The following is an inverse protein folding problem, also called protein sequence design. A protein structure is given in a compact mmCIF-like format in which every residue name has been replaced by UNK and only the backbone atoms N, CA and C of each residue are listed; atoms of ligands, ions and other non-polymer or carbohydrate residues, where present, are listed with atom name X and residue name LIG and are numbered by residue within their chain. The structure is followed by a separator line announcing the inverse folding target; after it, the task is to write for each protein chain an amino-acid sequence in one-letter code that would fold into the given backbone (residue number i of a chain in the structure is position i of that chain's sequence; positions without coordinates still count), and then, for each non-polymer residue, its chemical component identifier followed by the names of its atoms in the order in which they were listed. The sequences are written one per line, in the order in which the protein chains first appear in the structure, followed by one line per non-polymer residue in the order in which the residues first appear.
data_IF_783848943113
#
_entry.id   IF_783848943113
#
_cell.length_a   1.000
_cell.length_b   1.000
_cell.length_c   1.000
_cell.angle_alpha   90.00
_cell.angle_beta   90.00
_cell.angle_gamma   90.00
#
_symmetry.space_group_name_H-M   'P 1'
#
loop_
_entity.id
_entity.type
_entity.pdbx_description
1 polymer ?
#
# COMPACT_ATOMS: atom_id res chain seq x y z
N UNK A 1 15.00 -37.58 61.69
CA UNK A 1 15.09 -36.20 61.33
C UNK A 1 14.99 -36.79 59.85
N UNK A 2 13.26 -36.43 59.16
CA UNK A 2 13.27 -36.76 57.67
C UNK A 2 12.56 -35.18 57.28
N UNK A 3 14.02 -35.02 56.17
CA UNK A 3 13.44 -33.30 55.65
C UNK A 3 12.69 -34.13 54.58
N UNK A 4 11.62 -32.73 54.49
CA UNK A 4 10.86 -32.77 53.64
C UNK A 4 11.14 -31.57 52.52
N UNK A 5 11.46 -32.09 51.43
CA UNK A 5 11.35 -30.82 50.27
C UNK A 5 9.97 -30.76 49.32
N UNK A 6 9.47 -29.46 49.45
CA UNK A 6 8.49 -29.02 48.96
C UNK A 6 9.11 -28.28 47.56
N UNK A 7 8.46 -29.06 46.29
CA UNK A 7 9.25 -28.74 45.21
C UNK A 7 7.16 -27.38 45.07
N UNK A 8 8.45 -26.16 44.77
CA UNK A 8 7.41 -25.16 44.54
C UNK A 8 7.42 -25.07 42.72
N UNK A 9 5.84 -25.56 42.39
CA UNK A 9 5.72 -25.69 40.69
C UNK A 9 5.20 -24.24 40.71
N UNK A 10 6.13 -23.58 40.01
CA UNK A 10 6.28 -21.85 39.04
C UNK A 10 5.80 -22.11 37.79
N UNK A 11 4.05 -21.70 38.20
CA UNK A 11 3.01 -21.92 36.73
C UNK A 11 3.86 -20.62 36.00
N UNK A 12 4.58 -20.64 34.82
CA UNK A 12 4.39 -20.01 33.59
C UNK A 12 3.06 -19.62 32.84
N UNK A 13 2.45 -18.41 33.18
CA UNK A 13 1.11 -18.21 32.56
C UNK A 13 1.59 -17.82 30.86
N UNK A 14 1.54 -18.28 30.26
CA UNK A 14 1.80 -18.17 28.79
C UNK A 14 1.38 -16.39 27.99
N UNK A 15 2.27 -15.88 28.24
CA UNK A 15 1.46 -14.24 27.91
C UNK A 15 1.14 -13.92 26.59
N UNK A 16 -0.89 -13.37 26.85
CA UNK A 16 -1.46 -13.25 25.89
C UNK A 16 -0.34 -11.51 24.84
N UNK A 17 0.42 -12.09 24.21
CA UNK A 17 0.58 -11.32 22.86
C UNK A 17 -0.69 -10.67 22.43
N UNK A 18 -1.51 -9.17 22.93
CA UNK A 18 -2.46 -8.52 22.37
C UNK A 18 -1.13 -7.83 20.98
N UNK A 19 -1.46 -8.30 20.22
CA UNK A 19 -1.11 -7.80 18.61
C UNK A 19 -1.78 -6.60 18.76
N UNK A 20 -1.86 -5.57 18.93
CA UNK A 20 -2.01 -4.27 18.77
C UNK A 20 -1.88 -3.78 17.75
N UNK A 21 -2.85 -4.14 16.37
CA UNK A 21 -2.49 -3.51 14.88
C UNK A 21 -2.64 -1.75 15.28
N UNK A 22 -0.94 -1.81 15.12
CA UNK A 22 -0.58 -0.11 14.87
C UNK A 22 -1.50 0.84 13.83
N UNK A 23 -2.22 1.59 13.97
CA UNK A 23 -2.85 2.53 12.95
C UNK A 23 -1.50 2.85 12.17
N UNK A 24 -1.83 3.29 10.63
CA UNK A 24 -1.06 3.12 10.12
C UNK A 24 -0.78 4.87 9.81
N UNK A 25 0.04 5.55 10.30
CA UNK A 25 -0.30 7.03 10.54
C UNK A 25 1.17 7.76 9.66
N UNK A 26 1.39 8.72 9.59
CA UNK A 26 2.32 9.47 9.08
C UNK A 26 3.43 9.52 10.30
N UNK A 27 4.79 9.63 10.01
CA UNK A 27 5.71 9.55 11.18
C UNK A 27 5.92 8.00 11.65
N UNK A 28 5.03 6.78 11.62
CA UNK A 28 5.30 5.61 12.21
C UNK A 28 5.90 4.72 11.08
N UNK A 29 6.96 3.68 11.97
CA UNK A 29 7.48 2.75 10.39
C UNK A 29 6.45 2.29 9.42
N UNK A 30 7.05 2.16 8.92
CA UNK A 30 5.92 1.34 7.78
C UNK A 30 5.97 -0.42 7.87
N UNK A 31 4.98 -1.25 8.02
CA UNK A 31 5.05 -2.76 8.30
C UNK A 31 5.76 -3.30 7.13
N UNK A 32 6.71 -4.01 7.78
CA UNK A 32 7.52 -4.93 6.44
C UNK A 32 6.11 -6.44 6.07
N UNK A 33 6.93 -6.31 4.64
CA UNK A 33 6.00 -7.14 4.11
C UNK A 33 7.11 -7.83 3.18
N UNK A 34 6.18 -9.51 2.86
CA UNK A 34 6.91 -10.22 1.50
C UNK A 34 5.87 -10.66 1.02
N UNK A 35 6.09 -9.90 -0.97
CA UNK A 35 4.60 -10.42 -1.29
C UNK A 35 5.57 -11.27 -2.63
N UNK A 36 4.82 -11.85 -3.38
CA UNK A 36 5.15 -12.45 -4.95
C UNK A 36 4.74 -11.07 -5.82
N UNK A 37 5.33 -10.72 -6.98
CA UNK A 37 5.41 -10.12 -8.08
C UNK A 37 4.72 -10.56 -8.86
N UNK A 38 4.18 -10.08 -9.81
CA UNK A 38 3.46 -10.43 -11.23
C UNK A 38 4.31 -11.86 -11.76
N UNK A 39 5.60 -11.56 -11.74
CA UNK A 39 6.53 -12.49 -12.97
C UNK A 39 6.97 -13.32 -11.58
N UNK A 40 6.29 -13.57 -10.46
CA UNK A 40 7.12 -14.48 -9.92
C UNK A 40 8.07 -14.66 -8.43
N UNK A 41 8.49 -13.06 -8.55
CA UNK A 41 9.83 -12.76 -7.59
C UNK A 41 9.32 -12.48 -6.36
N UNK A 42 9.76 -13.08 -5.46
CA UNK A 42 9.90 -12.14 -4.09
C UNK A 42 10.52 -10.61 -3.56
N UNK A 43 8.97 -10.17 -3.17
CA UNK A 43 9.89 -8.74 -3.03
C UNK A 43 9.17 -8.83 -1.97
N UNK A 44 10.38 -7.69 -0.79
CA UNK A 44 10.09 -7.02 0.72
C UNK A 44 10.34 -5.47 0.74
N UNK A 45 9.38 -4.89 1.58
CA UNK A 45 9.72 -3.68 1.54
C UNK A 45 11.09 -3.24 2.43
N UNK A 46 11.85 -4.25 2.67
CA UNK A 46 13.33 -4.12 3.49
C UNK A 46 14.11 -4.01 2.24
N UNK A 47 13.89 -4.71 1.31
CA UNK A 47 15.45 -4.64 0.00
C UNK A 47 15.14 -2.79 -0.56
N UNK A 48 13.87 -2.74 -0.20
CA UNK A 48 14.60 -0.44 -0.40
C UNK A 48 14.46 0.05 0.40
N UNK A 49 15.81 -0.47 1.25
CA UNK A 49 15.95 0.65 2.21
C UNK A 49 17.00 1.49 1.88
N UNK A 50 16.68 2.95 2.20
CA UNK A 50 17.87 4.07 1.48
C UNK A 50 16.87 4.77 0.46
N UNK A 51 15.64 4.01 -0.32
CA UNK A 51 14.88 4.60 -1.34
C UNK A 51 13.59 5.07 -0.82
N UNK A 52 13.21 5.91 -1.38
CA UNK A 52 11.34 6.01 -1.39
C UNK A 52 10.68 5.58 -2.51
N UNK A 53 9.75 4.42 -1.34
CA UNK A 53 8.41 3.51 -1.65
C UNK A 53 7.19 4.31 -1.95
N UNK A 54 6.48 4.37 -2.93
CA UNK A 54 5.11 4.38 -3.15
C UNK A 54 4.53 3.04 -3.33
N UNK A 55 3.81 3.06 -2.57
CA UNK A 55 2.56 1.77 -2.49
C UNK A 55 0.91 2.28 -2.97
N UNK A 56 1.00 1.69 -3.96
CA UNK A 56 -0.52 1.80 -4.61
C UNK A 56 -1.72 0.62 -4.37
N UNK A 57 -2.30 0.69 -3.63
CA UNK A 57 -3.55 -0.11 -3.84
C UNK A 57 -4.33 0.04 -4.65
N UNK A 58 -4.41 -1.15 -5.91
CA UNK A 58 -5.06 -1.01 -7.29
C UNK A 58 -6.14 -2.02 -7.41
N UNK A 59 -7.17 -1.86 -7.95
CA UNK A 59 -8.40 -2.57 -8.31
C UNK A 59 -8.50 -2.38 -10.14
N UNK A 60 -8.30 -3.33 -11.18
CA UNK A 60 -8.52 -3.28 -12.33
C UNK A 60 -10.15 -2.75 -12.32
N UNK A 61 -11.13 -3.19 -12.11
CA UNK A 61 -12.73 -3.15 -12.18
C UNK A 61 -13.18 -2.19 -11.23
N UNK A 62 -12.46 -1.18 -10.70
CA UNK A 62 -12.73 -0.31 -9.87
C UNK A 62 -12.69 1.29 -10.58
N UNK A 63 -13.97 1.72 -11.05
CA UNK A 63 -14.32 3.32 -11.46
C UNK A 63 -13.02 4.48 -11.16
N UNK A 64 -12.98 4.25 -9.98
CA UNK A 64 -12.21 5.63 -9.46
C UNK A 64 -10.73 4.78 -9.68
N UNK A 65 -10.14 3.86 -9.93
CA UNK A 65 -8.84 3.33 -10.47
C UNK A 65 -8.56 3.64 -11.78
N UNK A 66 -9.38 3.26 -12.54
CA UNK A 66 -9.57 3.69 -14.21
C UNK A 66 -10.06 5.10 -14.65
N UNK A 67 -10.75 6.04 -13.56
CA UNK A 67 -10.19 6.98 -13.94
C UNK A 67 -8.83 7.86 -13.77
N UNK A 68 -8.18 7.54 -13.43
CA UNK A 68 -6.77 7.64 -13.25
C UNK A 68 -6.13 6.71 -14.43
N UNK A 69 -6.60 5.73 -14.75
CA UNK A 69 -5.21 4.81 -15.67
C UNK A 69 -6.23 5.83 -17.03
N UNK A 70 -7.15 5.92 -17.23
CA UNK A 70 -7.78 6.43 -18.63
C UNK A 70 -7.41 7.26 -19.21
N UNK A 71 -7.25 8.30 -18.40
CA UNK A 71 -6.76 9.79 -18.24
C UNK A 71 -5.18 9.96 -17.90
N UNK A 72 -4.69 8.82 -18.46
CA UNK A 72 -2.74 8.76 -18.11
C UNK A 72 -2.45 9.61 -16.49
N UNK A 73 -3.29 9.76 -15.90
CA UNK A 73 -2.52 10.50 -14.86
C UNK A 73 -1.73 9.87 -13.91
N UNK A 74 -2.35 8.56 -13.94
CA UNK A 74 -1.52 7.30 -12.87
C UNK A 74 -0.31 7.03 -13.57
N UNK A 75 -0.02 6.94 -14.53
CA UNK A 75 1.14 6.84 -15.72
C UNK A 75 2.35 7.63 -15.12
N UNK A 76 1.67 8.98 -15.39
CA UNK A 76 2.62 10.70 -14.96
C UNK A 76 3.02 10.12 -13.76
N UNK A 77 2.16 9.96 -12.94
CA UNK A 77 2.69 9.86 -12.08
C UNK A 77 3.66 8.86 -11.37
N UNK A 78 3.53 7.60 -11.88
CA UNK A 78 4.14 6.67 -11.83
C UNK A 78 6.19 6.68 -12.43
N UNK A 79 6.05 7.27 -13.94
CA UNK A 79 7.00 8.02 -14.45
C UNK A 79 7.47 9.34 -13.34
N UNK A 80 6.63 10.44 -13.13
CA UNK A 80 7.64 11.07 -12.10
C UNK A 80 7.84 10.65 -11.31
N UNK A 81 8.14 9.57 -10.77
CA UNK A 81 7.89 9.30 -8.96
C UNK A 81 9.47 8.41 -9.41
N UNK A 82 9.30 7.59 -10.69
CA UNK A 82 10.91 6.53 -10.90
C UNK A 82 11.61 7.57 -11.61
N UNK A 83 11.22 8.44 -11.99
CA UNK A 83 12.45 9.42 -12.63
C UNK A 83 13.06 9.97 -11.35
N UNK A 84 12.93 10.35 -10.00
CA UNK A 84 13.22 10.74 -8.96
C UNK A 84 13.90 9.33 -8.32
N UNK A 85 13.60 8.28 -8.43
CA UNK A 85 14.24 6.97 -8.45
C UNK A 85 13.50 6.64 -6.92
N UNK A 86 12.57 7.00 -7.21
CA UNK A 86 11.87 6.26 -6.01
C UNK A 86 11.04 4.72 -6.99
N UNK A 87 10.82 3.91 -5.92
CA UNK A 87 10.27 3.06 -6.49
C UNK A 87 8.84 2.84 -5.95
N UNK A 88 8.19 2.40 -7.32
CA UNK A 88 6.32 2.25 -7.02
C UNK A 88 5.88 1.05 -7.61
N UNK A 89 5.17 0.28 -6.04
CA UNK A 89 4.41 -0.84 -6.04
C UNK A 89 3.31 -0.51 -5.92
N UNK A 90 2.47 -1.22 -7.17
CA UNK A 90 1.16 -1.56 -7.61
C UNK A 90 0.81 -2.80 -6.53
N UNK A 91 -0.13 -2.67 -5.75
CA UNK A 91 -0.30 -4.12 -5.11
C UNK A 91 -1.92 -4.41 -5.31
N UNK A 92 -2.52 -5.29 -5.51
CA UNK A 92 -4.02 -5.75 -5.62
C UNK A 92 -4.10 -6.61 -4.66
N UNK A 93 -4.85 -6.38 -3.36
CA UNK A 93 -5.28 -7.38 -2.56
C UNK A 93 -6.79 -7.71 -2.96
N UNK A 94 -7.10 -8.04 -3.44
CA UNK A 94 -8.26 -9.01 -4.47
C UNK A 94 -8.44 -9.88 -3.85
N UNK A 95 -9.41 -10.85 -3.09
CA UNK A 95 -9.41 -12.38 -2.52
C UNK A 95 -9.76 -12.75 -3.58
N UNK A 96 -9.14 -14.51 -3.83
CA UNK A 96 -9.46 -15.31 -5.04
C UNK A 96 -10.06 -15.89 -5.71
N UNK A 97 -11.59 -16.14 -4.86
CA UNK A 97 -12.66 -15.79 -4.60
C UNK A 97 -13.63 -14.88 -4.67
N UNK A 98 -13.31 -13.62 -5.14
CA UNK A 98 -13.92 -12.65 -5.32
C UNK A 98 -13.92 -12.27 -6.91
N UNK A 99 -15.21 -12.38 -7.63
CA UNK A 99 -15.29 -12.08 -9.24
C UNK A 99 -14.29 -11.16 -10.27
N UNK A 100 -13.73 -9.96 -9.08
CA UNK A 100 -12.77 -9.22 -9.53
C UNK A 100 -11.49 -9.30 -9.47
N UNK A 101 -11.17 -10.63 -8.85
CA UNK A 101 -9.81 -11.15 -8.72
C UNK A 101 -8.32 -11.28 -10.02
N UNK A 102 -8.22 -11.06 -10.02
CA UNK A 102 -6.96 -11.05 -11.50
C UNK A 102 -5.73 -11.61 -11.19
N UNK A 103 -5.41 -12.77 -11.37
CA UNK A 103 -3.78 -13.69 -11.38
C UNK A 103 -3.21 -12.54 -11.76
N UNK A 104 -2.15 -13.16 -11.58
CA UNK A 104 -0.73 -12.39 -12.45
C UNK A 104 -0.33 -11.86 -13.35
N UNK A 105 -1.17 -13.04 -14.48
CA UNK A 105 -1.43 -12.81 -15.94
C UNK A 105 -2.67 -11.82 -16.59
N UNK A 106 -3.00 -11.72 -15.65
CA UNK A 106 -4.33 -10.97 -15.59
C UNK A 106 -4.00 -9.98 -15.79
N UNK A 107 -3.31 -9.31 -14.16
CA UNK A 107 -2.58 -8.15 -14.20
C UNK A 107 -1.86 -7.63 -14.85
N UNK A 108 -1.19 -8.24 -15.48
CA UNK A 108 0.09 -8.10 -16.23
C UNK A 108 -0.63 -7.70 -17.49
N UNK A 109 -1.24 -8.24 -17.97
CA UNK A 109 -2.14 -7.65 -19.26
C UNK A 109 -2.66 -6.25 -19.20
N UNK A 110 -3.50 -6.33 -18.05
CA UNK A 110 -3.96 -4.77 -17.84
C UNK A 110 -3.22 -3.78 -17.30
N UNK A 111 -1.73 -4.00 -17.12
CA UNK A 111 -0.96 -3.11 -16.83
C UNK A 111 -0.43 -2.18 -18.05
N UNK A 112 -0.06 -3.58 -19.23
CA UNK A 112 0.62 -3.74 -20.63
C UNK A 112 -0.83 -2.73 -21.64
N UNK A 113 -2.16 -2.94 -21.13
CA UNK A 113 -2.88 -2.91 -21.85
C UNK A 113 -3.17 -0.56 -21.24
N UNK A 114 -3.12 -0.80 -19.78
CA UNK A 114 -2.92 0.46 -19.17
C UNK A 114 -1.91 1.54 -19.41
N UNK A 115 -0.85 0.52 -20.15
CA UNK A 115 0.47 1.36 -20.09
C UNK A 115 0.88 1.90 -18.96
N UNK A 116 0.87 0.91 -17.52
CA UNK A 116 0.78 1.02 -16.65
C UNK A 116 2.93 1.08 -16.37
N UNK A 117 3.26 1.70 -15.40
CA UNK A 117 4.62 1.64 -15.45
C UNK A 117 5.29 1.49 -13.60
N UNK A 118 4.86 0.82 -13.07
CA UNK A 118 4.84 0.48 -11.48
C UNK A 118 6.55 -0.02 -11.50
N UNK A 119 7.19 0.30 -10.68
CA UNK A 119 8.73 -1.20 -10.61
C UNK A 119 8.37 -2.28 -10.08
N UNK A 120 7.44 -2.63 -9.77
CA UNK A 120 6.47 -3.82 -9.43
C UNK A 120 5.11 -3.89 -9.85
N UNK A 121 4.23 -4.73 -10.08
CA UNK A 121 3.16 -4.95 -9.48
C UNK A 121 3.01 -6.48 -8.85
N UNK A 122 2.35 -6.58 -7.55
CA UNK A 122 2.35 -6.88 -6.61
C UNK A 122 0.98 -8.14 -6.18
N UNK A 123 1.13 -9.07 -5.72
CA UNK A 123 -0.42 -9.53 -5.48
C UNK A 123 -0.53 -10.08 -3.86
N UNK A 124 -1.78 -9.98 -3.44
CA UNK A 124 -1.83 -9.96 -1.63
C UNK A 124 -2.95 -10.72 -1.59
N UNK A 125 -2.80 -11.74 -2.47
CA UNK A 125 -4.32 -12.54 -2.02
C UNK A 125 -5.33 -12.74 -0.91
N UNK A 126 -4.37 -13.10 0.53
CA UNK A 126 -4.66 -13.21 1.49
C UNK A 126 -5.25 -11.79 2.32
N UNK A 127 -4.91 -10.72 1.70
CA UNK A 127 -5.00 -9.55 2.19
C UNK A 127 -4.57 -9.04 3.38
N UNK A 128 -3.21 -9.74 3.53
CA UNK A 128 -2.60 -9.47 5.14
C UNK A 128 -1.74 -7.69 4.92
N UNK A 129 -1.18 -7.78 3.74
CA UNK A 129 -0.34 -6.46 3.47
C UNK A 129 -1.25 -5.45 3.57
N UNK A 130 -2.27 -5.17 2.77
CA UNK A 130 -2.94 -4.68 2.86
C UNK A 130 -4.39 -4.52 4.43
N UNK A 131 -4.68 -5.54 4.75
CA UNK A 131 -4.96 -5.37 6.48
C UNK A 131 -4.02 -4.40 7.08
N UNK A 132 -2.65 -4.67 7.65
CA UNK A 132 -1.22 -4.26 7.91
C UNK A 132 -0.93 -2.89 7.39
N UNK A 133 -1.59 -2.13 6.26
CA UNK A 133 -1.32 -0.80 5.82
C UNK A 133 -3.29 -0.23 6.32
N UNK A 134 -3.62 -0.81 6.62
CA UNK A 134 -5.08 -0.46 6.48
C UNK A 134 -5.80 0.39 5.46
N UNK A 135 -5.40 -0.54 4.38
CA UNK A 135 -5.96 -0.19 3.24
C UNK A 135 -7.24 -0.64 2.65
N UNK A 136 -8.19 0.63 2.81
CA UNK A 136 -9.62 0.36 2.58
C UNK A 136 -10.43 0.69 1.17
N UNK A 137 -9.62 1.26 -0.11
CA UNK A 137 -9.96 1.54 -0.72
C UNK A 137 -8.68 1.29 -1.82
N UNK A 138 -9.44 1.43 -3.04
CA UNK A 138 -8.60 1.63 -4.30
C UNK A 138 -9.31 2.75 -5.13
N UNK A 139 -8.28 3.41 -5.64
CA UNK A 139 -6.86 3.73 -5.54
C UNK A 139 -6.41 3.95 -3.91
N UNK A 140 -5.78 3.69 -3.07
CA UNK A 140 -5.05 4.04 -1.95
C UNK A 140 -3.60 3.91 -1.93
N UNK A 141 -3.11 5.14 -1.45
CA UNK A 141 -1.77 5.98 -1.87
C UNK A 141 -0.73 5.59 -0.30
N UNK A 142 0.17 5.25 -0.46
CA UNK A 142 1.21 5.18 0.80
C UNK A 142 2.44 5.79 0.30
N UNK A 143 3.39 7.03 0.86
CA UNK A 143 4.61 7.16 0.59
C UNK A 143 5.27 6.89 1.81
N UNK A 144 6.78 6.02 1.95
CA UNK A 144 7.30 5.96 2.60
C UNK A 144 9.02 6.44 2.16
N UNK A 145 9.50 6.59 3.32
CA UNK A 145 10.71 7.32 3.41
C UNK A 145 12.35 5.87 2.91
N UNK A 146 13.10 6.74 2.73
CA UNK A 146 13.92 5.79 2.88
C UNK A 146 14.75 5.26 4.48
N UNK A 147 14.14 5.87 5.67
CA UNK A 147 13.95 5.64 6.53
C UNK A 147 13.07 4.23 6.99
N UNK A 148 12.01 3.93 6.19
CA UNK A 148 10.87 3.35 6.32
C UNK A 148 10.07 3.54 7.01
N UNK A 149 9.61 4.91 6.44
CA UNK A 149 8.68 5.70 7.59
C UNK A 149 7.96 5.96 6.67
N UNK A 150 6.59 6.23 7.13
CA UNK A 150 5.33 6.52 6.07
C UNK A 150 5.30 8.09 6.33
N UNK A 151 4.89 8.56 5.21
CA UNK A 151 5.34 10.13 5.01
C UNK A 151 4.16 10.75 4.47
N UNK A 152 3.37 10.02 3.85
CA UNK A 152 2.15 10.32 3.37
C UNK A 152 1.05 8.79 3.29
N UNK A 153 -0.26 9.05 3.75
CA UNK A 153 -1.32 7.85 4.06
C UNK A 153 -2.81 8.34 3.45
N UNK A 154 -3.12 8.26 2.51
CA UNK A 154 -4.46 8.67 2.23
C UNK A 154 -4.86 8.46 0.64
N UNK A 155 -5.36 9.59 -0.24
CA UNK A 155 -5.90 9.59 -1.46
C UNK A 155 -5.00 9.93 -2.26
N UNK A 156 -5.03 9.78 -3.70
CA UNK A 156 -4.69 10.17 -4.77
C UNK A 156 -4.54 11.37 -4.59
N UNK A 157 -5.77 12.00 -4.95
CA UNK A 157 -6.38 14.02 -4.71
C UNK A 157 -7.52 14.12 -4.34
N UNK A 158 -7.60 15.13 -4.23
CA UNK A 158 -8.90 15.46 -3.15
C UNK A 158 -10.22 15.51 -3.43
N UNK A 159 -10.38 15.14 -4.94
CA UNK A 159 -11.82 15.30 -5.49
C UNK A 159 -12.37 13.38 -5.75
N UNK A 160 -13.11 12.96 -4.71
CA UNK A 160 -13.90 11.91 -4.58
C UNK A 160 -14.93 11.88 -5.26
N UNK A 161 -14.75 11.94 -6.87
CA UNK A 161 -15.12 11.23 -8.42
C UNK A 161 -14.62 10.21 -9.06
N UNK A 162 -15.47 9.55 -9.44
CA UNK A 162 -14.61 8.88 -10.79
C UNK A 162 -14.88 9.55 -11.97
N UNK A 163 -15.01 10.73 -12.40
CA UNK A 163 -14.70 11.55 -13.45
C UNK A 163 -13.14 11.99 -14.33
N UNK A 164 -12.85 11.30 -15.07
CA UNK A 164 -11.79 11.92 -15.06
C UNK A 164 -11.22 13.34 -15.64
N UNK A 165 -12.31 14.69 -15.86
CA UNK A 165 -12.92 15.80 -15.59
C UNK A 165 -11.97 16.76 -14.82
N UNK A 166 -12.25 15.83 -13.39
CA UNK A 166 -12.20 16.20 -12.09
C UNK A 166 -10.60 16.04 -11.78
N UNK A 167 -9.70 15.80 -12.28
CA UNK A 167 -8.37 15.47 -12.08
C UNK A 167 -7.76 16.91 -12.23
N UNK A 168 -7.94 17.49 -12.89
CA UNK A 168 -6.96 18.92 -13.18
C UNK A 168 -7.49 20.10 -12.18
N UNK A 169 -8.65 19.31 -11.28
CA UNK A 169 -9.17 20.58 -10.38
C UNK A 169 -8.90 20.48 -9.23
N UNK A 170 -8.46 19.01 -9.02
CA UNK A 170 -8.08 18.43 -7.87
C UNK A 170 -6.69 18.90 -7.21
N UNK A 171 -6.68 18.69 -5.92
CA UNK A 171 -5.26 19.05 -5.02
C UNK A 171 -4.78 17.25 -5.18
N UNK A 172 -3.47 17.81 -5.89
CA UNK A 172 -2.98 16.16 -6.51
C UNK A 172 -2.00 15.86 -5.07
N UNK A 173 -3.03 15.23 -3.71
CA UNK A 173 -1.94 14.93 -2.72
C UNK A 173 -0.94 14.10 -2.48
N UNK A 174 -0.74 13.13 -3.54
CA UNK A 174 0.07 12.21 -3.56
C UNK A 174 1.25 12.71 -4.22
N UNK A 175 1.44 13.48 -5.36
CA UNK A 175 2.48 14.24 -6.48
C UNK A 175 2.83 15.41 -5.66
N UNK A 176 2.14 16.37 -4.30
CA UNK A 176 3.16 17.10 -3.46
C UNK A 176 3.70 16.33 -2.36
N UNK A 177 2.97 15.51 -2.38
CA UNK A 177 3.94 14.65 -0.92
C UNK A 177 5.29 14.15 -1.44
N UNK A 178 5.49 13.79 -2.72
CA UNK A 178 6.78 13.49 -3.50
C UNK A 178 7.66 14.55 -3.63
N UNK A 179 6.38 16.09 -4.43
CA UNK A 179 7.73 16.97 -4.31
C UNK A 179 7.66 17.67 -3.42
N UNK A 180 7.77 17.69 -2.33
CA UNK A 180 7.90 18.17 -1.09
C UNK A 180 8.82 17.41 -0.18
N UNK A 181 8.91 15.92 -0.78
CA UNK A 181 9.96 14.88 0.59
C UNK A 181 10.76 15.29 -0.55
N UNK A 182 10.70 15.23 -2.18
CA UNK A 182 12.30 15.40 -2.82
C UNK A 182 12.67 16.31 -2.70
N UNK A 183 12.13 17.65 -2.22
CA UNK A 183 13.32 19.26 -1.90
C UNK A 183 12.97 19.19 -0.38
N UNK A 184 12.83 18.33 0.28
CA UNK A 184 13.69 17.76 2.20
C UNK A 184 12.82 18.78 3.15
N UNK A 185 10.92 18.99 2.15
CA UNK A 185 10.61 20.05 2.79
C UNK A 185 9.58 18.71 3.87
N UNK A 186 8.92 19.07 4.76
CA UNK A 186 7.91 18.54 5.49
C UNK A 186 6.35 18.11 4.47
N UNK A 187 5.90 17.47 4.18
CA UNK A 187 4.94 17.20 3.29
C UNK A 187 3.71 18.15 4.24
N UNK A 188 2.90 18.70 3.09
CA UNK A 188 1.86 19.87 3.64
C UNK A 188 0.50 18.73 4.29
N UNK A 189 0.40 18.13 3.50
CA UNK A 189 -1.06 16.86 3.83
C UNK A 189 -0.49 16.05 4.31
N UNK A 190 0.27 15.71 5.11
CA UNK A 190 0.91 14.06 5.47
C UNK A 190 -0.18 12.82 5.65
N UNK A 191 -1.57 13.56 5.69
CA UNK A 191 -2.73 12.23 5.44
C UNK A 191 -3.63 12.85 4.80
N UNK A 192 -4.96 11.94 4.12
CA UNK A 192 -5.91 12.63 3.58
C UNK A 192 -7.02 11.29 3.75
N UNK A 193 -8.12 11.85 3.33
CA UNK A 193 -9.69 10.22 3.62
C UNK A 193 -9.03 9.73 1.99
N UNK A 194 -9.03 8.26 2.11
CA UNK A 194 -9.03 7.76 0.69
C UNK A 194 -10.17 7.35 0.43
N UNK A 195 -10.57 7.32 -0.97
CA UNK A 195 -11.54 7.34 -1.39
C UNK A 195 -11.46 6.18 -2.75
N UNK A 196 -12.99 5.82 -2.65
CA UNK A 196 -12.92 4.60 -3.84
C UNK A 196 -13.32 3.69 -4.02
N UNK A 197 -13.81 2.21 -4.92
CA UNK A 197 -14.24 0.95 -4.19
C UNK A 197 -13.20 0.35 -2.76
N UNK A 198 -14.17 -0.51 -2.01
CA UNK A 198 -13.83 -1.01 -1.00
C UNK A 198 -12.69 -2.10 -1.58
N UNK A 199 -11.69 -2.33 -1.03
CA UNK A 199 -10.58 -3.21 -1.37
C UNK A 199 -11.41 -4.86 -0.98
N UNK A 200 -11.15 -5.61 -1.74
CA UNK A 200 -11.84 -6.53 -1.58
C UNK A 200 -11.28 -7.67 -1.24
N UNK A 201 -11.24 -7.81 0.41
CA UNK A 201 -10.50 -8.93 1.24
C UNK A 201 -11.85 -9.80 1.31
N UNK A 202 -11.22 -11.34 1.78
CA UNK A 202 -11.76 -12.64 2.27
C UNK A 202 -12.77 -11.94 3.25
N UNK A 203 -14.05 -12.48 3.39
CA UNK A 203 -15.19 -12.23 4.66
C UNK A 203 -14.89 -12.93 5.87
N UNK A 204 -14.43 -12.60 6.25
CA UNK A 204 -14.18 -12.91 7.81
C UNK A 204 -15.13 -14.37 8.59
#
# INVERSE_FOLDING_TARGET
MKAIWRFVSVFLLPGLFCQSHAMIEPGKAAPGFRLQSLDGQTITLEQFKGSWVVLEWTNPDCPFVQKHYNAANMQTLQEFATSKKHIWLQINSTHPGHPEFRNANAMKAWNTQQKARPSYGLLDPQGIVGRAYGAKTTPQMVLVNPAGTIIYHGAIDSIRSASPGDIPKAIPFLRQAIEESAAGKPVTNPSSVPYGCSVKYASN
#
